data_IF_783115326738
#
_entry.id   IF_783115326738
#
_cell.length_a   1.000
_cell.length_b   1.000
_cell.length_c   1.000
_cell.angle_alpha   90.00
_cell.angle_beta   90.00
_cell.angle_gamma   90.00
#
_symmetry.space_group_name_H-M   'P 1'
#
loop_
_entity.id
_entity.type
_entity.pdbx_description
1 polymer ?
#
# COMPACT_ATOMS: atom_id res chain seq x y z
N UNK A 1 17.43 15.40 -27.32
CA UNK A 1 16.43 16.01 -25.95
C UNK A 1 15.28 14.90 -25.81
N UNK A 2 15.18 13.82 -25.24
CA UNK A 2 14.28 13.38 -24.79
C UNK A 2 14.19 13.51 -23.49
N UNK A 3 13.16 14.56 -22.50
CA UNK A 3 12.71 14.86 -21.35
C UNK A 3 13.24 13.84 -20.50
N UNK A 4 14.91 14.42 -19.97
CA UNK A 4 15.46 13.73 -18.39
C UNK A 4 14.25 13.51 -17.46
N UNK A 5 12.98 13.14 -17.73
CA UNK A 5 11.88 12.97 -16.33
C UNK A 5 11.77 11.50 -16.66
N UNK A 6 11.66 10.92 -15.55
CA UNK A 6 11.24 9.18 -15.29
C UNK A 6 9.49 9.31 -15.95
N UNK A 7 9.28 8.52 -16.62
CA UNK A 7 8.17 8.56 -17.17
C UNK A 7 6.73 8.54 -16.04
N UNK A 8 5.77 9.56 -16.40
CA UNK A 8 4.69 10.30 -15.74
C UNK A 8 4.13 9.28 -14.72
N UNK A 9 4.12 7.81 -15.63
CA UNK A 9 3.35 6.50 -14.88
C UNK A 9 4.20 5.93 -13.58
N UNK A 10 5.72 5.88 -14.18
CA UNK A 10 6.12 5.57 -13.33
C UNK A 10 6.22 6.53 -12.13
N UNK A 11 6.40 7.28 -12.05
CA UNK A 11 6.23 8.55 -10.98
C UNK A 11 5.24 8.66 -10.33
N UNK A 12 4.23 8.68 -11.14
CA UNK A 12 2.28 8.31 -10.41
C UNK A 12 2.31 6.95 -9.65
N UNK A 13 2.88 6.08 -9.94
CA UNK A 13 2.73 4.58 -9.49
C UNK A 13 3.58 5.04 -8.26
N UNK A 14 4.95 4.96 -8.12
CA UNK A 14 5.32 5.44 -7.12
C UNK A 14 5.05 6.02 -5.90
N UNK A 15 4.20 7.36 -6.49
CA UNK A 15 3.49 8.08 -5.25
C UNK A 15 2.79 7.41 -4.75
N UNK A 16 1.82 6.84 -5.15
CA UNK A 16 0.52 5.29 -4.63
C UNK A 16 1.11 4.60 -3.91
N UNK A 17 2.21 3.86 -4.09
CA UNK A 17 2.70 2.87 -3.19
C UNK A 17 3.36 3.74 -2.13
N UNK A 18 3.95 4.93 -2.21
CA UNK A 18 4.50 5.72 -0.46
C UNK A 18 3.28 6.29 -0.20
N UNK A 19 2.36 5.97 -0.50
CA UNK A 19 0.98 6.95 0.09
C UNK A 19 0.19 5.64 0.87
N UNK A 20 0.02 4.97 0.34
CA UNK A 20 -0.62 3.14 0.68
C UNK A 20 0.37 2.60 1.74
N UNK A 21 1.89 2.91 1.45
CA UNK A 21 2.91 2.26 2.84
C UNK A 21 2.50 3.26 3.57
N UNK A 22 2.51 4.53 3.64
CA UNK A 22 2.40 5.80 4.96
C UNK A 22 1.02 5.79 5.47
N UNK A 23 -0.22 4.91 4.98
CA UNK A 23 -1.36 4.86 5.26
C UNK A 23 -1.33 3.92 6.42
N UNK A 24 -0.40 2.73 5.57
CA UNK A 24 -0.36 1.49 6.58
C UNK A 24 0.85 1.30 7.88
N UNK A 25 1.74 2.40 8.04
CA UNK A 25 2.43 2.38 8.48
C UNK A 25 1.62 3.28 9.60
N UNK A 26 1.08 3.96 9.92
CA UNK A 26 0.39 5.06 10.08
C UNK A 26 -0.70 4.80 11.17
N UNK A 27 -1.62 3.31 10.24
CA UNK A 27 -2.53 2.59 10.76
C UNK A 27 -1.57 1.76 11.79
N UNK A 28 -0.86 0.71 11.40
CA UNK A 28 -0.04 -0.31 12.39
C UNK A 28 0.55 0.90 13.69
N UNK A 29 1.23 2.04 13.48
CA UNK A 29 1.51 2.67 14.81
C UNK A 29 0.14 3.15 15.38
N UNK A 30 -0.90 3.43 14.80
CA UNK A 30 -2.46 3.96 15.57
C UNK A 30 -2.46 3.17 16.27
N UNK A 31 -2.63 2.09 15.62
CA UNK A 31 -3.34 0.50 16.52
C UNK A 31 -2.05 0.31 17.87
N UNK A 32 -1.18 0.26 17.79
CA UNK A 32 0.22 -0.02 18.82
C UNK A 32 -0.28 1.54 19.99
N UNK A 33 -0.58 3.06 19.67
CA UNK A 33 -0.16 4.05 20.11
C UNK A 33 -2.06 3.57 21.48
N UNK A 34 -2.90 3.08 20.57
CA UNK A 34 -4.00 2.50 21.01
C UNK A 34 -4.32 1.73 22.15
N UNK A 35 -3.63 0.63 22.03
CA UNK A 35 -3.21 -0.34 22.17
C UNK A 35 -2.55 -0.22 23.73
N UNK A 36 -1.69 0.95 23.77
CA UNK A 36 -1.00 1.42 24.51
C UNK A 36 -1.50 1.87 25.96
N UNK A 37 -2.53 2.70 24.93
CA UNK A 37 -3.52 4.22 25.81
C UNK A 37 -4.53 3.08 26.72
N UNK A 38 -4.79 2.38 26.16
CA UNK A 38 -6.75 2.21 26.79
C UNK A 38 -6.53 0.45 26.83
N UNK A 39 -5.68 -0.19 26.28
CA UNK A 39 -5.45 -1.60 26.41
C UNK A 39 -6.63 -2.30 25.26
N UNK A 40 -6.78 -3.28 25.23
CA UNK A 40 -7.09 -3.75 24.19
C UNK A 40 -8.46 -3.94 23.88
N UNK A 41 -9.24 -3.13 23.11
CA UNK A 41 -10.59 -3.01 22.92
C UNK A 41 -10.91 -3.73 21.82
N UNK A 42 -12.36 -4.35 21.50
CA UNK A 42 -13.34 -4.55 20.71
C UNK A 42 -13.71 -6.07 21.33
N UNK A 43 -14.44 -6.68 19.92
CA UNK A 43 -15.02 -7.93 20.34
C UNK A 43 -14.25 -8.83 20.51
N UNK A 44 -14.80 -9.92 21.01
CA UNK A 44 -14.29 -10.99 21.95
C UNK A 44 -12.95 -11.93 20.83
N UNK A 45 -13.70 -11.99 19.10
CA UNK A 45 -12.75 -12.73 18.23
C UNK A 45 -11.76 -12.12 18.10
N UNK A 46 -11.88 -11.03 17.84
CA UNK A 46 -10.43 -9.77 17.21
C UNK A 46 -9.59 -9.66 18.87
N UNK A 47 -9.81 -9.36 19.74
CA UNK A 47 -9.54 -8.58 20.91
C UNK A 47 -8.43 -9.78 21.80
N UNK A 48 -7.60 -10.29 21.04
CA UNK A 48 -6.59 -11.21 21.65
C UNK A 48 -5.22 -10.11 21.31
N UNK A 49 -4.42 -10.60 22.60
CA UNK A 49 -3.01 -10.04 22.35
C UNK A 49 -2.12 -10.89 20.99
N UNK A 50 -2.56 -12.27 20.34
CA UNK A 50 -1.87 -12.64 19.89
C UNK A 50 -2.57 -12.12 18.30
N UNK A 51 -3.81 -11.70 18.30
CA UNK A 51 -4.76 -10.90 16.99
C UNK A 51 -4.05 -9.37 16.98
N UNK A 52 -4.21 -8.82 17.84
CA UNK A 52 -3.42 -7.45 17.54
C UNK A 52 -2.04 -7.19 17.34
N UNK A 53 -1.26 -8.34 18.20
CA UNK A 53 0.19 -8.34 17.37
C UNK A 53 0.49 -8.70 16.32
N UNK A 54 -0.21 -9.56 15.56
CA UNK A 54 -0.08 -9.65 14.33
C UNK A 54 -0.57 -8.84 13.68
N UNK A 55 -1.60 -8.36 13.46
CA UNK A 55 -2.05 -6.52 13.04
C UNK A 55 -1.22 -5.91 12.80
N UNK A 56 -0.53 -5.12 13.85
CA UNK A 56 0.68 -4.41 14.31
C UNK A 56 1.61 -4.87 13.16
N UNK A 57 2.24 -5.99 13.49
CA UNK A 57 3.48 -6.60 12.27
C UNK A 57 2.78 -6.40 11.22
N UNK A 58 1.80 -7.29 10.53
CA UNK A 58 1.51 -7.21 9.32
C UNK A 58 1.43 -5.29 8.56
N UNK A 59 0.47 -4.67 8.98
CA UNK A 59 0.97 -3.42 8.76
C UNK A 59 2.24 -2.65 8.70
N UNK A 60 2.78 -2.83 9.81
CA UNK A 60 4.14 -2.20 9.56
C UNK A 60 4.84 -2.71 8.41
N UNK A 61 4.90 -4.17 8.49
CA UNK A 61 5.55 -4.86 7.77
C UNK A 61 5.42 -4.73 5.97
N UNK A 62 4.22 -4.96 6.02
CA UNK A 62 3.67 -3.97 4.36
C UNK A 62 3.97 -2.44 4.00
N UNK A 63 3.29 -1.74 4.82
CA UNK A 63 3.64 -0.80 4.65
C UNK A 63 5.19 -0.16 4.75
N UNK A 64 5.95 -0.95 5.17
CA UNK A 64 7.46 -0.28 5.07
C UNK A 64 7.89 -0.98 3.81
N UNK A 65 7.31 -2.51 3.41
CA UNK A 65 7.41 -2.96 2.25
C UNK A 65 7.47 -1.91 0.77
N UNK A 66 5.77 -1.56 0.99
CA UNK A 66 5.66 -0.87 0.11
C UNK A 66 6.13 0.52 -0.27
N UNK A 67 6.46 1.09 0.88
CA UNK A 67 7.58 2.36 0.38
C UNK A 67 9.05 2.23 0.16
N UNK A 68 9.61 0.78 0.47
CA UNK A 68 10.67 0.61 -0.16
C UNK A 68 10.39 0.23 -1.46
N UNK A 69 9.55 -0.34 -1.92
CA UNK A 69 9.23 -0.55 -2.98
C UNK A 69 8.76 0.99 -3.97
N UNK A 70 7.87 1.43 -3.22
CA UNK A 70 7.30 2.82 -4.44
C UNK A 70 8.86 3.91 -4.31
N UNK A 71 10.14 3.53 -3.30
CA UNK A 71 11.13 4.73 -2.91
C UNK A 71 12.19 3.65 -4.56
N UNK A 72 11.91 2.74 -4.52
CA UNK A 72 12.76 2.14 -5.68
C UNK A 72 12.00 2.07 -7.11
N UNK A 73 10.63 2.77 -7.15
CA UNK A 73 10.50 2.93 -8.78
C UNK A 73 10.52 4.29 -8.71
N UNK A 74 10.54 5.75 -7.55
CA UNK A 74 10.99 6.95 -8.07
C UNK A 74 12.29 7.01 -8.26
N UNK A 75 13.22 6.01 -7.49
CA UNK A 75 14.58 5.95 -8.32
C UNK A 75 14.58 4.82 -9.59
N UNK A 76 14.05 4.60 -10.15
CA UNK A 76 13.94 4.35 -11.49
C UNK A 76 14.57 2.88 -11.30
N UNK A 77 14.38 1.97 -9.98
CA UNK A 77 15.01 0.98 -9.77
C UNK A 77 14.03 -0.56 -10.39
N UNK A 78 14.88 -1.62 -11.46
CA UNK A 78 13.62 -2.40 -11.80
C UNK A 78 13.08 -3.69 -10.56
N UNK A 79 13.95 -3.35 -9.72
CA UNK A 79 13.38 -4.79 -8.60
C UNK A 79 12.43 -4.10 -7.36
N UNK A 80 12.22 -2.79 -7.80
CA UNK A 80 10.94 -2.23 -7.16
C UNK A 80 9.31 -2.67 -7.30
N UNK A 81 9.56 -3.47 -8.50
CA UNK A 81 8.26 -3.50 -9.58
C UNK A 81 7.89 -4.66 -9.10
N UNK A 82 8.13 -5.74 -8.74
CA UNK A 82 7.56 -6.62 -8.33
C UNK A 82 6.55 -6.54 -6.83
N UNK A 83 7.77 -6.06 -6.08
CA UNK A 83 7.17 -6.15 -4.82
C UNK A 83 5.74 -4.73 -5.06
N UNK A 84 5.97 -3.99 -5.67
CA UNK A 84 5.11 -2.79 -5.76
C UNK A 84 3.43 -3.53 -6.41
N UNK A 85 3.99 -4.25 -7.81
CA UNK A 85 2.94 -4.92 -7.69
C UNK A 85 2.27 -5.74 -6.92
N UNK A 86 2.59 -6.77 -6.32
CA UNK A 86 2.07 -7.81 -5.42
C UNK A 86 1.52 -6.58 -5.14
N UNK A 87 2.16 -5.85 -3.87
CA UNK A 87 1.22 -4.81 -2.83
C UNK A 87 -0.16 -4.45 -3.24
N UNK A 88 -0.37 -3.50 -5.14
CA UNK A 88 -1.40 -3.70 -5.59
C UNK A 88 -2.42 -4.83 -5.67
N UNK A 89 -2.00 -5.84 -5.26
CA UNK A 89 -2.78 -7.10 -5.92
C UNK A 89 -3.55 -7.12 -4.46
N UNK A 90 -2.50 -7.65 -3.40
CA UNK A 90 -2.61 -7.10 -2.09
C UNK A 90 -4.11 -6.12 -1.48
N UNK A 91 -3.91 -5.11 -2.10
CA UNK A 91 -4.52 -3.93 -1.90
C UNK A 91 -6.40 -4.42 -2.55
N UNK A 92 -6.05 -5.36 -3.75
CA UNK A 92 -7.30 -5.61 -4.47
C UNK A 92 -7.98 -6.95 -3.68
N UNK A 93 -7.64 -7.57 -3.23
CA UNK A 93 -7.88 -8.89 -2.20
C UNK A 93 -8.78 -8.12 -1.00
N UNK A 94 -7.96 -7.27 -0.80
CA UNK A 94 -8.23 -6.76 1.00
C UNK A 94 -9.12 -5.74 0.98
N UNK A 95 -8.75 -4.86 -0.52
CA UNK A 95 -10.01 -3.36 -0.40
C UNK A 95 -11.02 -3.55 -1.10
N UNK A 96 -11.32 -4.80 -1.81
CA UNK A 96 -12.85 -5.56 -2.80
C UNK A 96 -13.77 -5.49 -1.44
N UNK A 97 -13.55 -6.72 -0.69
CA UNK A 97 -14.75 -6.73 0.47
C UNK A 97 -14.24 -5.51 1.62
N UNK A 98 -14.05 -4.77 1.53
CA UNK A 98 -14.20 -3.37 2.37
C UNK A 98 -14.97 -2.49 2.12
N UNK A 99 -15.01 -2.26 0.25
CA UNK A 99 -16.31 -1.87 -0.22
C UNK A 99 -17.61 -2.26 0.40
N UNK A 100 -17.86 -3.32 0.24
CA UNK A 100 -19.24 -4.00 0.61
C UNK A 100 -19.29 -3.64 2.29
N UNK A 101 -18.23 -3.20 3.43
CA UNK A 101 -18.51 -2.58 4.61
C UNK A 101 -19.80 -1.85 5.30
N UNK A 102 -20.04 -2.59 6.05
CA UNK A 102 -21.56 -1.77 6.76
C UNK A 102 -20.99 -0.12 7.10
N UNK A 103 -19.97 -0.01 7.90
CA UNK A 103 -19.36 0.98 7.77
C UNK A 103 -18.82 1.77 6.96
N UNK A 104 -19.37 3.47 7.21
CA UNK A 104 -18.88 4.53 6.16
C UNK A 104 -17.51 4.70 6.13
N UNK A 105 -16.46 4.51 7.19
CA UNK A 105 -15.45 4.61 6.97
C UNK A 105 -14.63 3.43 6.56
N UNK A 106 -14.92 1.88 6.78
CA UNK A 106 -14.16 1.01 6.55
C UNK A 106 -14.73 0.51 4.62
N UNK A 107 -15.90 1.17 4.07
CA UNK A 107 -16.56 1.57 2.56
C UNK A 107 -15.48 2.69 2.23
N UNK A 108 -15.27 3.75 2.90
CA UNK A 108 -14.81 4.47 1.93
C UNK A 108 -12.94 4.55 1.73
N UNK A 109 -12.61 3.88 2.75
CA UNK A 109 -10.92 3.49 2.76
C UNK A 109 -11.38 2.41 1.87
N UNK A 110 -12.06 1.50 1.63
CA UNK A 110 -12.01 0.30 0.84
C UNK A 110 -11.96 0.84 -0.48
N UNK A 111 -12.81 1.79 -0.91
CA UNK A 111 -12.84 2.47 -2.10
C UNK A 111 -11.84 2.98 -2.61
N UNK A 112 -11.22 4.01 -1.82
CA UNK A 112 -9.57 5.16 -2.22
C UNK A 112 -8.68 3.87 -2.42
N UNK A 113 -8.42 2.21 -1.56
CA UNK A 113 -7.77 1.07 -1.91
C UNK A 113 -7.68 0.99 -3.15
N UNK A 114 -9.01 0.49 -3.60
CA UNK A 114 -9.36 -0.29 -4.81
C UNK A 114 -8.74 0.72 -6.30
N UNK A 115 -9.21 1.78 -5.62
CA UNK A 115 -8.79 3.02 -6.89
C UNK A 115 -7.29 3.68 -7.27
N UNK A 116 -7.03 3.64 -6.17
CA UNK A 116 -5.59 3.76 -5.84
C UNK A 116 -4.71 2.18 -6.52
N UNK A 117 -5.17 1.26 -6.25
CA UNK A 117 -4.77 -0.12 -6.55
C UNK A 117 -4.75 -0.23 -8.37
N UNK A 118 -5.70 -0.23 -8.65
CA UNK A 118 -6.02 -0.25 -9.71
C UNK A 118 -5.36 0.85 -10.72
N UNK A 119 -5.34 2.00 -10.56
CA UNK A 119 -4.39 3.15 -11.37
C UNK A 119 -3.05 3.06 -10.91
N UNK A 120 -2.34 2.23 -9.70
CA UNK A 120 -0.72 1.94 -9.92
C UNK A 120 -0.32 0.75 -10.84
N UNK A 121 -1.73 -0.13 -10.79
CA UNK A 121 -1.49 -1.25 -11.73
C UNK A 121 -1.63 -0.81 -13.02
N UNK A 122 -2.49 0.13 -13.67
CA UNK A 122 -2.26 0.47 -14.64
C UNK A 122 -1.24 1.61 -15.28
N UNK A 123 -0.64 1.99 -14.59
CA UNK A 123 0.33 2.95 -14.38
C UNK A 123 2.03 2.25 -14.66
N UNK A 124 2.06 1.33 -13.51
CA UNK A 124 3.09 0.17 -14.02
C UNK A 124 3.09 -0.94 -15.28
N UNK A 125 2.35 -1.28 -15.89
CA UNK A 125 2.33 -2.03 -17.21
C UNK A 125 1.90 -1.32 -17.96
N UNK A 126 1.88 0.10 -18.03
CA UNK A 126 2.50 1.29 -19.28
C UNK A 126 3.35 0.63 -20.23
N UNK A 127 3.66 0.72 -21.71
CA UNK A 127 5.35 0.36 -22.15
C UNK A 127 6.12 1.61 -21.81
N UNK A 128 5.68 2.48 -21.62
CA UNK A 128 6.84 3.19 -20.95
C UNK A 128 7.47 3.10 -19.76
N UNK A 129 6.64 2.94 -18.84
CA UNK A 129 7.17 2.48 -17.47
C UNK A 129 7.97 0.90 -17.68
N UNK A 130 7.94 0.29 -18.36
CA UNK A 130 8.12 -0.82 -18.87
C UNK A 130 9.99 -0.85 -19.00
N UNK A 131 9.92 0.02 -20.54
CA UNK A 131 10.90 0.34 -21.54
C UNK A 131 12.22 1.30 -20.15
N UNK A 132 11.50 1.90 -19.29
CA UNK A 132 12.34 2.91 -18.33
C UNK A 132 12.62 1.78 -17.43
N UNK A 133 12.91 0.99 -16.82
CA UNK A 133 12.87 -0.16 -15.73
C UNK A 133 14.15 -1.41 -16.74
N UNK A 134 14.11 -1.65 -17.77
CA UNK A 134 14.74 -2.40 -18.56
C UNK A 134 15.55 -1.91 -18.77
N UNK A 135 15.62 -0.47 -19.30
CA UNK A 135 16.99 0.60 -19.69
C UNK A 135 17.85 0.48 -18.15
N UNK A 136 17.58 0.33 -17.60
CA UNK A 136 18.25 0.31 -16.23
C UNK A 136 19.20 -0.78 -15.64
#
# INVERSE_FOLDING_TARGET
MASTEAPRGLRAAAIIALIEGAALVAYGLYVLVQVARLGITGPAPVSSVQSVTLEIIIFLFLGAGLLVAGWGLWRVRRWGRAPAVLGQLLGLIVGVPLVGAVGSVERIAGIAVVIMSIGALVCLFLPSTTRALVEE
#
